data_IF_888483277800
#
_entry.id   IF_888483277800
#
_cell.length_a   1.000
_cell.length_b   1.000
_cell.length_c   1.000
_cell.angle_alpha   90.00
_cell.angle_beta   90.00
_cell.angle_gamma   90.00
#
_symmetry.space_group_name_H-M   'P 1'
#
loop_
_entity.id
_entity.type
_entity.pdbx_description
1 polymer ?
#
# COMPACT_ATOMS: atom_id res chain seq x y z
N UNK A 1 27.43 42.08 -9.50
CA UNK A 1 27.07 40.81 -9.43
C UNK A 1 26.45 40.79 -8.23
N UNK A 2 25.18 40.68 -8.65
CA UNK A 2 24.25 39.74 -7.57
C UNK A 2 22.85 39.10 -7.99
N UNK A 3 23.26 38.27 -7.91
CA UNK A 3 23.44 36.22 -7.94
C UNK A 3 21.38 36.22 -8.52
N UNK A 4 21.60 35.30 -8.89
CA UNK A 4 20.39 34.14 -9.57
C UNK A 4 20.12 33.61 -8.20
N UNK A 5 18.13 34.01 -8.38
CA UNK A 5 17.86 33.20 -7.67
C UNK A 5 15.91 33.22 -8.14
N UNK A 6 16.44 32.48 -9.63
CA UNK A 6 14.67 31.77 -10.27
C UNK A 6 15.07 30.73 -10.89
N UNK A 7 15.43 29.67 -9.72
CA UNK A 7 15.29 28.11 -10.06
C UNK A 7 15.09 27.22 -9.26
N UNK A 8 13.33 27.13 -8.95
CA UNK A 8 13.02 25.95 -8.23
C UNK A 8 11.50 25.67 -7.88
N UNK A 9 11.12 25.84 -8.96
CA UNK A 9 9.44 25.61 -9.23
C UNK A 9 9.62 24.78 -10.56
N UNK A 10 9.96 23.28 -10.93
CA UNK A 10 9.12 22.57 -11.88
C UNK A 10 10.22 21.11 -11.05
N UNK A 11 9.79 19.95 -10.37
CA UNK A 11 9.86 18.94 -10.27
C UNK A 11 9.18 17.98 -9.32
N UNK A 12 7.87 18.57 -8.84
CA UNK A 12 6.77 17.72 -8.24
C UNK A 12 6.05 16.86 -8.91
N UNK A 13 5.54 17.54 -10.14
CA UNK A 13 4.60 17.05 -10.96
C UNK A 13 4.48 15.53 -11.81
N UNK A 14 5.77 15.01 -11.91
CA UNK A 14 6.39 13.73 -12.63
C UNK A 14 5.86 12.56 -12.25
N UNK A 15 6.50 12.65 -11.02
CA UNK A 15 6.08 11.45 -9.79
C UNK A 15 4.93 10.74 -9.66
N UNK A 16 4.27 12.23 -9.72
CA UNK A 16 2.78 11.24 -8.90
C UNK A 16 2.31 10.46 -10.62
N UNK A 17 2.45 11.00 -11.93
CA UNK A 17 1.08 10.25 -13.00
C UNK A 17 1.88 8.80 -13.05
N UNK A 18 3.02 8.64 -12.70
CA UNK A 18 3.63 7.43 -13.23
C UNK A 18 3.19 6.69 -11.77
N UNK A 19 3.30 6.72 -10.83
CA UNK A 19 2.31 6.05 -9.38
C UNK A 19 0.91 5.40 -9.96
N UNK A 20 0.20 6.16 -10.69
CA UNK A 20 -1.32 5.78 -10.82
C UNK A 20 -0.91 4.92 -12.30
N UNK A 21 -0.16 4.88 -13.11
CA UNK A 21 0.39 3.97 -14.27
C UNK A 21 0.43 2.79 -13.83
N UNK A 22 0.95 2.30 -12.84
CA UNK A 22 1.86 1.06 -12.55
C UNK A 22 1.07 0.30 -11.63
N UNK A 23 -0.27 0.92 -10.66
CA UNK A 23 -0.96 0.22 -9.83
C UNK A 23 -1.94 -0.18 -10.96
N UNK A 24 -2.17 0.11 -11.98
CA UNK A 24 -3.39 -0.83 -13.11
C UNK A 24 -3.00 -1.94 -13.61
N UNK A 25 -1.53 -2.81 -13.74
CA UNK A 25 -1.39 -3.50 -14.48
C UNK A 25 -0.83 -4.70 -13.51
N UNK A 26 -1.17 -4.71 -12.33
CA UNK A 26 -1.71 -6.51 -11.58
C UNK A 26 -2.83 -6.92 -11.41
N UNK A 27 -3.91 -6.71 -12.36
CA UNK A 27 -5.09 -7.28 -11.99
C UNK A 27 -5.18 -8.49 -13.02
N UNK A 28 -4.11 -9.55 -13.36
CA UNK A 28 -4.70 -11.16 -13.93
C UNK A 28 -5.66 -11.67 -13.41
N UNK A 29 -7.14 -11.50 -13.51
CA UNK A 29 -7.49 -11.51 -12.26
C UNK A 29 -8.19 -13.46 -13.68
N UNK A 30 -7.15 -14.35 -13.27
CA UNK A 30 -7.28 -16.26 -13.35
C UNK A 30 -8.10 -16.34 -12.22
N UNK A 31 -9.71 -16.14 -12.15
CA UNK A 31 -10.40 -16.76 -11.66
C UNK A 31 -10.93 -16.15 -9.69
N UNK A 32 -11.63 -15.35 -9.88
CA UNK A 32 -11.95 -14.20 -8.72
C UNK A 32 -10.85 -13.66 -7.52
N UNK A 33 -9.55 -13.92 -7.74
CA UNK A 33 -8.31 -13.33 -7.05
C UNK A 33 -8.39 -14.15 -5.57
N UNK A 34 -9.40 -15.09 -5.50
CA UNK A 34 -9.47 -15.69 -4.08
C UNK A 34 -8.38 -17.14 -3.60
N UNK A 35 -7.64 -17.29 -4.66
CA UNK A 35 -6.26 -18.45 -4.25
C UNK A 35 -6.18 -18.67 -3.27
N UNK A 36 -5.85 -16.97 -2.29
CA UNK A 36 -5.34 -17.10 -1.20
C UNK A 36 -5.74 -17.17 -0.13
N UNK A 37 -7.27 -17.57 -0.21
CA UNK A 37 -8.09 -18.18 0.49
C UNK A 37 -7.73 -19.34 1.28
N UNK A 38 -7.08 -20.29 0.23
CA UNK A 38 -6.79 -21.33 0.34
C UNK A 38 -5.67 -21.56 1.44
N UNK A 39 -4.74 -20.52 1.77
CA UNK A 39 -3.71 -19.98 2.47
C UNK A 39 -3.47 -19.62 4.04
N UNK A 40 -4.56 -20.70 4.62
CA UNK A 40 -4.64 -20.62 5.68
C UNK A 40 -3.66 -19.41 6.66
N UNK A 41 -2.28 -19.85 6.80
CA UNK A 41 -1.55 -18.66 7.53
C UNK A 41 -1.11 -17.44 6.70
N UNK A 42 -1.83 -17.38 5.48
CA UNK A 42 -1.72 -15.98 5.15
C UNK A 42 -2.96 -15.20 5.35
N UNK A 43 -4.34 -16.28 5.55
CA UNK A 43 -5.64 -15.72 6.03
C UNK A 43 -5.40 -14.54 7.29
N UNK A 44 -4.72 -15.59 8.26
CA UNK A 44 -4.34 -15.43 9.32
C UNK A 44 -3.90 -13.79 9.71
N UNK A 45 -2.72 -14.51 8.54
CA UNK A 45 -2.10 -12.88 9.05
C UNK A 45 -2.89 -11.70 8.38
N UNK A 46 -3.58 -11.49 7.57
CA UNK A 46 -4.46 -10.39 7.24
C UNK A 46 -5.70 -10.20 7.78
N UNK A 47 -6.13 -11.03 8.89
CA UNK A 47 -6.86 -11.00 9.77
C UNK A 47 -6.20 -9.98 10.83
N UNK A 48 -5.06 -10.47 11.23
CA UNK A 48 -4.36 -9.83 12.62
C UNK A 48 -3.79 -8.45 12.01
N UNK A 49 -3.79 -8.44 10.75
CA UNK A 49 -2.84 -6.76 10.37
C UNK A 49 -4.50 -5.60 10.33
N UNK A 50 -5.54 -6.53 10.15
CA UNK A 50 -7.38 -5.73 10.52
C UNK A 50 -7.21 -5.23 11.91
N UNK A 51 -7.10 -5.85 13.03
CA UNK A 51 -6.99 -5.95 14.27
C UNK A 51 -6.00 -5.09 14.23
N UNK A 52 -4.72 -5.29 14.10
CA UNK A 52 -3.80 -4.12 14.05
C UNK A 52 -4.15 -2.50 13.42
N UNK A 53 -4.72 -2.94 12.30
CA UNK A 53 -4.94 -1.25 11.80
C UNK A 53 -6.52 -1.09 12.64
N UNK A 54 -7.30 -1.36 12.77
CA UNK A 54 -8.77 -1.13 13.95
C UNK A 54 -7.99 -0.45 15.48
N UNK A 55 -6.72 -1.25 16.28
CA UNK A 55 -6.07 -0.51 17.45
C UNK A 55 -5.91 0.58 16.55
N UNK A 56 -4.47 0.58 15.73
CA UNK A 56 -4.03 2.26 15.07
C UNK A 56 -5.17 3.30 15.06
N UNK A 57 -6.26 2.69 14.52
CA UNK A 57 -7.35 4.06 14.27
C UNK A 57 -7.81 4.04 15.81
N UNK A 58 -8.15 3.69 16.66
CA UNK A 58 -8.36 3.69 18.29
C UNK A 58 -7.49 5.26 18.83
N UNK A 59 -6.34 4.50 18.74
CA UNK A 59 -5.12 5.50 19.44
C UNK A 59 -4.55 6.26 18.35
N UNK A 60 -4.37 6.35 17.29
CA UNK A 60 -4.32 7.46 15.91
C UNK A 60 -5.31 8.53 15.36
N UNK A 61 -6.36 7.57 15.15
CA UNK A 61 -7.50 8.34 14.41
C UNK A 61 -7.57 7.23 13.73
N UNK A 62 -9.16 8.12 12.88
CA UNK A 62 -9.74 6.64 12.34
C UNK A 62 -8.91 6.45 11.05
N UNK A 63 -8.51 7.79 10.41
CA UNK A 63 -7.47 8.28 9.35
C UNK A 63 -6.39 6.99 9.05
N UNK A 64 -6.28 6.43 10.06
CA UNK A 64 -4.62 5.76 9.87
C UNK A 64 -5.38 4.32 9.64
N UNK A 65 -6.52 3.73 10.14
CA UNK A 65 -7.11 2.56 10.01
C UNK A 65 -6.49 1.81 8.70
N UNK A 66 -6.79 2.82 7.11
CA UNK A 66 -6.59 1.65 6.44
C UNK A 66 -5.31 2.02 5.56
N UNK A 67 -4.70 2.77 6.00
CA UNK A 67 -3.44 2.83 5.76
C UNK A 67 -2.66 1.71 7.00
N UNK A 68 -3.00 1.61 7.72
CA UNK A 68 -1.82 0.39 8.88
C UNK A 68 -2.37 -0.47 8.38
N UNK A 69 -3.67 -1.36 7.78
CA UNK A 69 -3.90 -2.02 7.19
C UNK A 69 -3.82 -2.89 6.04
N UNK A 70 -3.20 -1.71 4.99
CA UNK A 70 -2.36 -1.91 3.77
C UNK A 70 -0.91 -2.43 4.04
N UNK A 71 -0.89 -1.51 4.80
CA UNK A 71 0.95 -1.87 5.47
C UNK A 71 0.89 -3.16 6.16
N UNK A 72 0.14 -3.33 6.66
CA UNK A 72 -0.22 -4.98 7.38
C UNK A 72 -0.23 -5.74 5.79
N UNK A 73 -1.18 -5.27 5.02
CA UNK A 73 -1.70 -6.42 3.72
C UNK A 73 0.08 -6.42 2.78
N UNK A 74 0.93 -5.80 2.77
CA UNK A 74 1.97 -6.02 2.13
C UNK A 74 2.91 -6.68 3.00
N UNK A 75 2.80 -6.60 4.15
CA UNK A 75 3.78 -7.55 4.94
C UNK A 75 3.42 -8.74 4.65
N UNK A 76 2.25 -9.23 4.71
CA UNK A 76 1.69 -10.29 4.84
C UNK A 76 1.73 -10.86 3.20
N UNK A 77 2.06 -10.00 2.15
CA UNK A 77 2.22 -10.62 0.96
C UNK A 77 3.59 -10.80 0.70
N UNK A 78 3.96 -9.83 1.02
CA UNK A 78 5.77 -10.43 1.34
C UNK A 78 6.67 -11.83 1.95
N UNK A 79 5.61 -11.89 3.02
CA UNK A 79 6.03 -13.02 3.75
C UNK A 79 5.67 -14.47 3.50
N UNK A 80 4.37 -14.38 2.66
CA UNK A 80 3.23 -15.53 2.01
C UNK A 80 3.79 -15.64 0.38
N UNK A 81 4.08 -14.72 -0.15
CA UNK A 81 4.14 -14.94 -1.83
C UNK A 81 5.05 -14.13 -2.68
N UNK A 82 6.26 -13.55 -1.23
CA UNK A 82 7.35 -13.29 -1.69
C UNK A 82 7.37 -11.68 -2.81
N UNK A 83 6.08 -11.06 -2.82
CA UNK A 83 5.83 -10.12 -3.80
C UNK A 83 4.87 -9.38 -3.07
N UNK A 84 4.10 -7.77 -3.69
CA UNK A 84 3.49 -7.07 -3.22
C UNK A 84 1.92 -7.27 -3.70
#
# INVERSE_FOLDING_TARGET
>A
MTTSRTSLITAAGIFAMTLFASSAQMANAGGLGLDWLSNKPYVECIKQARMLADVSSIVRGPVYREASFEQGRHQCNRRYYGHE
#
